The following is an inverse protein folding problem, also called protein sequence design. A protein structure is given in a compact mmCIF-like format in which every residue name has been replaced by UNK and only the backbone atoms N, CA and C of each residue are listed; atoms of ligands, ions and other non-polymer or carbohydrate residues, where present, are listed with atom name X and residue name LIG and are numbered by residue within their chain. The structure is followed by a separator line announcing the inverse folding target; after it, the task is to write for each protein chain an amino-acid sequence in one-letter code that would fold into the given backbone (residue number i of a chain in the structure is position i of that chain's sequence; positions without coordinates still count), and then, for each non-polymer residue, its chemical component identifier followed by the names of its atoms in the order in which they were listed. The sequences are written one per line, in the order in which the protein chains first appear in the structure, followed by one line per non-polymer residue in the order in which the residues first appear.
data_IF_048880619937
#
_entry.id   IF_048880619937
#
_cell.length_a   1.000
_cell.length_b   1.000
_cell.length_c   1.000
_cell.angle_alpha   90.00
_cell.angle_beta   90.00
_cell.angle_gamma   90.00
#
_symmetry.space_group_name_H-M   'P 1'
#
loop_
_entity.id
_entity.type
_entity.pdbx_description
1 polymer ?
#
# COMPACT_ATOMS: atom_id res chain seq x y z
N UNK A 1 -6.48 4.55 -19.10
CA UNK A 1 -6.65 2.92 -18.37
C UNK A 1 -5.21 2.53 -18.10
N UNK A 2 -5.31 1.92 -16.91
CA UNK A 2 -4.10 1.26 -16.26
C UNK A 2 -3.87 0.25 -16.43
N UNK A 3 -2.70 -0.80 -16.81
CA UNK A 3 -2.67 -2.20 -16.75
C UNK A 3 -1.99 -2.46 -15.50
N UNK A 4 -2.69 -2.84 -14.54
CA UNK A 4 -2.64 -3.29 -13.37
C UNK A 4 -1.33 -4.50 -13.38
N UNK A 5 -1.83 -5.67 -14.01
CA UNK A 5 -0.83 -6.90 -14.18
C UNK A 5 0.69 -6.13 -14.59
N UNK A 6 0.80 -5.43 -15.79
CA UNK A 6 1.95 -5.04 -15.45
C UNK A 6 2.61 -3.71 -14.82
N UNK A 7 2.11 -3.13 -13.99
CA UNK A 7 2.23 -2.49 -12.57
C UNK A 7 2.81 -3.22 -11.71
N UNK A 8 2.42 -4.25 -11.33
CA UNK A 8 2.64 -5.24 -10.22
C UNK A 8 4.34 -5.83 -10.57
N UNK A 9 4.57 -6.26 -11.78
CA UNK A 9 5.34 -6.71 -12.45
C UNK A 9 6.65 -5.46 -12.49
N UNK A 10 6.28 -4.83 -12.97
CA UNK A 10 7.35 -3.44 -12.89
C UNK A 10 7.53 -2.99 -11.35
N UNK A 11 6.73 -2.73 -10.62
CA UNK A 11 6.98 -1.98 -9.48
C UNK A 11 7.63 -3.14 -8.59
N UNK A 12 7.19 -4.61 -8.52
CA UNK A 12 7.86 -4.97 -7.41
C UNK A 12 9.73 -5.60 -7.70
N UNK A 13 10.05 -5.67 -9.29
CA UNK A 13 11.32 -5.52 -9.51
C UNK A 13 12.10 -4.02 -9.25
N UNK A 14 11.39 -2.79 -9.31
CA UNK A 14 12.12 -1.77 -8.94
C UNK A 14 12.25 -1.72 -7.10
N UNK A 15 11.08 -2.23 -6.44
CA UNK A 15 11.79 -2.15 -5.02
C UNK A 15 12.48 -3.19 -4.94
N UNK A 16 12.64 -4.40 -5.27
CA UNK A 16 13.84 -4.90 -5.15
C UNK A 16 15.35 -4.13 -5.66
N UNK A 17 14.88 -3.06 -6.68
CA UNK A 17 16.54 -2.27 -6.95
C UNK A 17 16.53 -1.53 -6.02
N UNK A 18 15.81 -0.83 -5.05
CA UNK A 18 16.00 -0.21 -4.28
C UNK A 18 16.34 -0.51 -2.70
N UNK A 19 16.91 0.36 -2.26
CA UNK A 19 18.24 0.21 -0.87
C UNK A 19 16.81 0.13 0.04
N UNK A 20 15.49 0.79 0.11
CA UNK A 20 14.45 0.46 1.27
C UNK A 20 13.46 -0.63 0.91
N UNK A 21 13.53 -1.06 -0.17
CA UNK A 21 12.99 -2.68 -0.82
C UNK A 21 11.07 -1.51 -1.26
N UNK A 22 11.43 -1.16 -1.86
CA UNK A 22 9.69 0.08 -1.67
C UNK A 22 9.87 0.77 -3.36
N UNK A 23 8.82 0.44 -3.83
CA UNK A 23 8.50 1.67 -4.62
C UNK A 23 7.23 1.88 -5.27
N UNK A 24 6.77 3.37 -5.43
CA UNK A 24 5.68 3.73 -5.43
C UNK A 24 5.00 4.32 -6.66
N UNK A 25 4.09 4.24 -7.22
CA UNK A 25 3.21 5.35 -8.36
C UNK A 25 2.01 5.83 -7.92
N UNK A 26 1.90 6.81 -8.30
CA UNK A 26 0.41 7.56 -7.80
C UNK A 26 -0.26 7.24 -9.97
N UNK A 27 -1.17 6.40 -9.97
CA UNK A 27 -1.86 6.11 -10.69
C UNK A 27 -2.66 7.21 -11.34
N UNK A 28 -3.42 7.56 -10.38
CA UNK A 28 -4.52 8.65 -10.52
C UNK A 28 -4.84 9.71 -9.59
N UNK A 29 -5.16 10.77 -10.06
CA UNK A 29 -5.36 12.12 -9.51
C UNK A 29 -6.63 13.07 -9.84
N UNK A 30 -7.61 12.78 -9.51
CA UNK A 30 -9.27 13.29 -9.82
C UNK A 30 -9.14 13.76 -8.56
N UNK A 31 -9.63 15.64 -8.04
CA UNK A 31 -10.18 16.25 -7.48
C UNK A 31 -9.18 15.67 -6.22
N UNK A 32 -10.07 15.24 -4.98
CA UNK A 32 -9.54 14.83 -4.13
C UNK A 32 -9.29 13.45 -3.61
N UNK A 33 -9.14 12.35 -5.15
CA UNK A 33 -9.10 11.27 -4.92
C UNK A 33 -8.00 10.91 -5.35
N UNK A 34 -7.01 10.25 -4.83
CA UNK A 34 -5.93 9.73 -5.19
C UNK A 34 -5.39 8.05 -5.35
N UNK A 35 -5.33 7.37 -6.32
CA UNK A 35 -4.92 5.84 -6.67
C UNK A 35 -3.35 5.94 -6.47
N UNK A 36 -2.97 5.15 -5.49
CA UNK A 36 -1.28 4.69 -5.65
C UNK A 36 -1.05 3.27 -5.55
N UNK A 37 0.11 2.66 -6.68
CA UNK A 37 0.21 1.84 -6.48
C UNK A 37 1.43 1.71 -5.27
N UNK A 38 1.74 0.53 -3.97
CA UNK A 38 2.61 0.62 -3.41
C UNK A 38 3.30 -0.43 -3.30
N UNK A 39 4.69 -0.80 -3.92
CA UNK A 39 5.06 -1.83 -3.63
C UNK A 39 6.26 -2.29 -2.73
N UNK A 40 6.22 -3.43 -2.10
CA UNK A 40 7.37 -3.49 -1.36
C UNK A 40 8.18 -4.88 -1.53
N UNK A 41 9.27 -4.92 -0.89
CA UNK A 41 9.78 -6.45 -0.54
C UNK A 41 9.67 -7.22 0.88
N UNK A 42 9.65 -8.60 1.04
CA UNK A 42 9.28 -8.90 2.54
C UNK A 42 10.25 -8.24 3.39
N UNK A 43 8.98 -8.26 4.25
CA UNK A 43 9.75 -7.26 5.22
C UNK A 43 10.00 -5.50 5.32
N UNK A 44 10.37 -5.25 4.24
CA UNK A 44 10.26 -3.65 3.78
C UNK A 44 8.44 -3.15 4.42
N UNK A 45 8.66 -2.11 5.08
CA UNK A 45 7.87 -0.78 5.44
C UNK A 45 7.15 0.40 5.40
N UNK A 46 6.40 0.94 5.21
CA UNK A 46 5.61 2.09 5.59
C UNK A 46 5.61 2.20 7.22
N UNK A 47 6.69 3.02 7.54
CA UNK A 47 6.33 3.40 9.47
C UNK A 47 5.48 4.26 9.66
N UNK A 48 5.47 4.37 10.90
CA UNK A 48 3.65 5.03 11.23
C UNK A 48 3.71 6.05 10.56
N UNK A 49 2.18 6.38 10.16
CA UNK A 49 1.82 7.63 9.74
C UNK A 49 0.37 7.79 9.67
N UNK A 50 0.24 9.07 9.87
CA UNK A 50 -1.55 9.51 9.71
C UNK A 50 -2.38 8.85 8.69
N UNK A 51 -3.48 8.67 9.07
CA UNK A 51 -4.24 8.26 8.18
C UNK A 51 -5.13 9.39 7.40
N UNK A 52 -4.74 9.26 5.84
CA UNK A 52 -6.01 10.17 5.09
C UNK A 52 -7.16 10.49 5.77
N UNK A 53 -7.98 11.24 5.55
CA UNK A 53 -9.53 11.62 5.56
C UNK A 53 -10.10 10.55 5.76
N UNK A 54 -10.22 9.74 4.15
CA UNK A 54 -10.49 8.26 4.13
C UNK A 54 -9.36 7.76 3.09
N UNK A 55 -9.54 6.40 3.32
CA UNK A 55 -8.45 4.72 2.58
C UNK A 55 -8.97 3.81 2.70
N UNK A 56 -8.37 3.21 1.08
CA UNK A 56 -8.71 1.31 1.52
C UNK A 56 -7.51 1.22 0.93
N UNK A 57 -7.20 -0.14 1.38
CA UNK A 57 -5.93 -0.82 0.35
C UNK A 57 -6.22 -2.29 0.05
N UNK A 58 -6.19 -2.72 -1.01
CA UNK A 58 -6.57 -3.57 -1.78
C UNK A 58 -5.04 -4.13 -1.99
N UNK A 59 -4.77 -5.04 -1.63
CA UNK A 59 -3.92 -5.96 -2.12
C UNK A 59 -3.53 -7.13 -3.56
N UNK A 60 -2.74 -6.23 -4.52
CA UNK A 60 -2.75 -6.78 -5.90
C UNK A 60 -2.32 -7.83 -5.82
N UNK A 61 -0.92 -8.34 -5.06
CA UNK A 61 0.23 -9.55 -4.95
C UNK A 61 0.42 -9.47 -3.25
N UNK A 62 1.12 -10.59 -3.03
CA UNK A 62 1.52 -11.19 -1.99
C UNK A 62 0.61 -10.73 -0.37
N UNK A 63 0.83 -10.21 -0.06
CA UNK A 63 0.68 -10.33 1.87
C UNK A 63 1.11 -9.15 2.50
N UNK A 64 0.01 -7.95 2.94
CA UNK A 64 1.21 -7.38 4.00
C UNK A 64 0.07 -7.44 5.69
N UNK A 65 0.69 -6.70 6.63
CA UNK A 65 0.63 -6.95 7.86
C UNK A 65 0.63 -4.89 8.28
N UNK A 66 -1.11 -4.95 8.41
CA UNK A 66 -1.47 -2.86 8.99
C UNK A 66 -1.10 -3.36 11.02
N UNK A 67 -0.83 -2.38 11.32
CA UNK A 67 -0.49 -2.37 12.89
C UNK A 67 -0.59 -1.00 13.22
N UNK A 68 -1.55 -1.05 13.73
CA UNK A 68 -2.30 0.46 14.60
C UNK A 68 -0.89 0.76 15.80
N UNK A 69 -0.99 2.23 16.19
CA UNK A 69 -0.32 2.52 17.07
C UNK A 69 -0.94 1.76 18.55
N UNK A 70 -2.06 1.59 18.99
CA UNK A 70 -2.24 0.46 19.79
C UNK A 70 -2.06 -0.97 19.93
N UNK A 71 -1.57 -1.51 18.58
CA UNK A 71 -0.84 -2.65 18.35
C UNK A 71 -1.97 -3.52 17.85
N UNK A 72 -2.71 -3.34 17.71
CA UNK A 72 -3.43 -3.89 16.64
C UNK A 72 -3.25 -4.61 15.26
N UNK A 73 -2.91 -5.64 15.00
CA UNK A 73 -2.50 -6.29 13.60
C UNK A 73 -3.51 -7.22 13.00
N UNK A 74 -3.53 -6.57 11.67
CA UNK A 74 -4.32 -6.72 11.05
C UNK A 74 -4.03 -7.43 9.62
N UNK A 75 -3.93 -8.93 9.20
CA UNK A 75 -3.29 -9.55 7.88
C UNK A 75 -4.24 -9.17 6.66
N UNK A 76 -3.78 -9.19 5.63
CA UNK A 76 -4.09 -8.80 4.42
C UNK A 76 -3.58 -9.48 3.02
N UNK A 77 -4.29 -10.46 3.19
CA UNK A 77 -3.63 -11.19 1.21
C UNK A 77 -4.33 -10.78 -0.11
N UNK A 78 -3.83 -11.40 -0.76
CA UNK A 78 -4.19 -11.38 -2.44
C UNK A 78 -5.48 -10.99 -2.47
N UNK A 79 -5.86 -10.15 -2.92
CA UNK A 79 -7.21 -9.44 -3.60
C UNK A 79 -8.32 -9.33 -2.41
N UNK A 80 -7.37 -9.14 -1.13
CA UNK A 80 -8.34 -9.13 -0.32
C UNK A 80 -8.79 -7.15 0.21
N UNK A 81 -9.72 -6.55 0.62
CA UNK A 81 -9.33 -5.31 0.00
C UNK A 81 -9.68 -4.86 2.07
N UNK A 82 -9.45 -3.63 2.38
CA UNK A 82 -9.30 -3.17 3.90
C UNK A 82 -9.48 -1.99 3.92
N UNK A 83 -10.19 -1.62 5.18
CA UNK A 83 -10.07 0.04 5.22
C UNK A 83 -8.95 0.27 5.99
N UNK A 84 -8.74 1.60 5.78
CA UNK A 84 -7.56 2.03 6.61
C UNK A 84 -7.90 2.71 8.20
N UNK A 85 -7.59 2.03 8.82
CA UNK A 85 -7.86 2.38 10.26
C UNK A 85 -7.55 4.22 10.41
N UNK A 86 -8.59 4.35 11.36
CA UNK A 86 -8.39 6.42 11.24
C UNK A 86 -7.70 6.44 12.59
N UNK A 87 -6.48 5.84 12.81
CA UNK A 87 -5.63 5.90 14.01
C UNK A 87 -3.94 6.12 13.14
N UNK A 88 -2.70 6.35 13.89
CA UNK A 88 -1.74 6.47 13.09
C UNK A 88 -1.57 4.93 12.81
N UNK A 89 -0.91 4.42 11.98
CA UNK A 89 -0.40 2.53 11.41
C UNK A 89 0.82 2.72 10.75
N UNK A 90 1.34 1.69 10.50
CA UNK A 90 2.67 1.57 9.54
C UNK A 90 2.04 0.33 8.83
N UNK A 91 2.42 -0.46 8.06
CA UNK A 91 2.24 -1.21 7.08
C UNK A 91 3.41 -1.88 6.55
N UNK A 92 3.39 -3.28 6.50
CA UNK A 92 4.65 -3.87 6.36
C UNK A 92 4.26 -5.00 5.65
N UNK A 93 4.93 -5.34 4.54
CA UNK A 93 5.60 -6.79 3.78
C UNK A 93 5.48 -8.22 4.71
N UNK A 94 4.49 -8.94 4.35
CA UNK A 94 4.79 -10.38 5.22
C UNK A 94 5.47 -11.17 4.05
N UNK A 95 5.09 -11.11 2.66
CA UNK A 95 5.62 -11.65 1.40
C UNK A 95 6.31 -10.22 0.45
N UNK A 96 6.54 -10.37 -0.64
CA UNK A 96 6.48 -9.51 -1.77
C UNK A 96 5.32 -9.21 -2.35
N UNK A 97 4.99 -8.03 -1.82
CA UNK A 97 3.68 -7.18 -1.73
C UNK A 97 3.61 -6.32 -2.68
N UNK A 98 2.33 -6.14 -3.78
CA UNK A 98 1.95 -4.83 -4.19
C UNK A 98 0.51 -4.89 -3.57
N UNK A 99 -0.06 -3.13 -3.36
CA UNK A 99 -1.04 -2.98 -2.76
C UNK A 99 -1.54 -1.98 -3.64
N UNK A 100 -2.57 -1.48 -3.58
CA UNK A 100 -3.27 -0.44 -4.53
C UNK A 100 -3.86 0.77 -3.15
N UNK A 101 -3.64 1.51 -2.66
CA UNK A 101 -4.14 2.54 -1.89
C UNK A 101 -4.87 3.62 -2.91
N UNK A 102 -6.02 3.72 -1.88
CA UNK A 102 -6.76 4.97 -2.81
C UNK A 102 -7.10 5.40 -1.26
N UNK A 103 -6.90 6.69 -1.92
CA UNK A 103 -7.14 7.49 -0.84
C UNK A 103 -7.97 8.81 -1.02
N UNK A 104 -8.75 9.35 -0.30
CA UNK A 104 -9.39 10.77 -0.01
C UNK A 104 -8.46 11.67 0.45
N UNK A 105 -7.92 12.70 -0.38
CA UNK A 105 -6.51 13.69 0.69
C UNK A 105 -7.23 15.15 0.75
N UNK A 106 -7.14 15.83 1.07
CA UNK A 106 -7.56 17.36 1.51
C UNK A 106 -6.91 17.70 0.00
N UNK A 107 -7.57 18.64 -0.52
CA UNK A 107 -6.99 19.38 -1.73
C UNK A 107 -6.18 20.50 -1.78
#
# INVERSE_FOLDING_TARGET
MHDLPLLIREHIEKAHADERGRSAHLLLHEGPLRQTIIALTTGSALDEHDAPTAASLQVLYGGVCVTTAEGEETKISLGQLHEIPQTRHSLKATDDAVVLLTAVTET
#
